data_IF_934956823963
#
_entry.id   IF_934956823963
#
_cell.length_a   1.000
_cell.length_b   1.000
_cell.length_c   1.000
_cell.angle_alpha   90.00
_cell.angle_beta   90.00
_cell.angle_gamma   90.00
#
_symmetry.space_group_name_H-M   'P 1'
#
loop_
_entity.id
_entity.type
_entity.pdbx_description
1 polymer ?
#
# COMPACT_ATOMS: atom_id res chain seq x y z
N UNK A 1 -9.71 23.21 10.69
CA UNK A 1 -8.18 21.56 10.94
C UNK A 1 -9.25 20.76 11.82
N UNK A 2 -10.01 19.87 10.92
CA UNK A 2 -11.08 18.47 11.62
C UNK A 2 -9.93 17.50 11.86
N UNK A 3 -9.71 17.34 13.12
CA UNK A 3 -9.44 16.25 13.62
C UNK A 3 -10.94 15.11 14.08
N UNK A 4 -10.88 14.36 12.76
CA UNK A 4 -12.16 13.56 12.62
C UNK A 4 -10.98 11.94 13.03
N UNK A 5 -11.42 11.87 14.39
CA UNK A 5 -10.50 10.52 14.67
C UNK A 5 -11.33 9.49 14.46
N UNK A 6 -11.93 9.06 13.49
CA UNK A 6 -12.69 7.69 12.95
C UNK A 6 -11.92 6.79 13.44
N UNK A 7 -12.13 5.74 14.39
CA UNK A 7 -12.16 4.45 15.62
C UNK A 7 -12.15 3.68 14.10
N UNK A 8 -12.09 3.42 13.27
CA UNK A 8 -12.56 2.34 12.06
C UNK A 8 -11.12 1.59 12.70
N UNK A 9 -11.37 -0.06 12.94
CA UNK A 9 -10.21 -0.84 13.19
C UNK A 9 -9.28 -0.21 12.21
N UNK A 10 -8.35 -0.03 13.05
CA UNK A 10 -6.66 0.54 12.24
C UNK A 10 -6.41 -0.50 10.84
N UNK A 11 -6.70 -0.30 9.86
CA UNK A 11 -6.53 -0.98 8.46
C UNK A 11 -5.05 -1.41 8.18
N UNK A 12 -4.94 -2.23 8.80
CA UNK A 12 -3.24 -2.29 8.56
C UNK A 12 -2.71 -3.85 8.20
N UNK A 13 -1.81 -3.19 7.01
CA UNK A 13 -0.97 -4.28 5.95
C UNK A 13 0.82 -4.31 6.52
N UNK A 14 1.23 -5.08 7.13
CA UNK A 14 2.64 -5.30 7.68
C UNK A 14 3.51 -4.40 6.61
N UNK A 15 4.20 -3.71 7.10
CA UNK A 15 5.38 -2.76 5.92
C UNK A 15 4.43 -2.05 5.30
N UNK A 16 3.08 -1.56 4.86
CA UNK A 16 2.88 -0.34 4.33
C UNK A 16 2.16 0.76 5.78
N UNK A 17 1.97 2.22 4.99
CA UNK A 17 1.31 2.90 5.93
C UNK A 17 0.06 3.64 4.63
N UNK A 18 -1.18 3.65 5.69
CA UNK A 18 -2.09 2.97 5.19
C UNK A 18 -2.33 5.17 4.89
N UNK A 19 -3.23 5.93 3.84
CA UNK A 19 -3.91 7.04 3.99
C UNK A 19 -5.10 6.77 3.96
N UNK A 20 -6.18 7.09 4.54
CA UNK A 20 -7.92 7.19 3.51
C UNK A 20 -8.04 8.26 3.77
N UNK A 21 -7.81 8.87 2.34
CA UNK A 21 -8.63 9.79 1.91
C UNK A 21 -9.98 10.40 2.41
N UNK A 22 -10.59 11.27 2.73
CA UNK A 22 -12.59 12.03 2.94
C UNK A 22 -13.10 11.89 1.68
N UNK A 23 -12.54 11.46 0.08
CA UNK A 23 -13.07 11.16 -0.67
C UNK A 23 -12.88 9.71 -1.44
N UNK A 24 -13.09 8.92 -0.05
CA UNK A 24 -13.23 7.70 -0.37
C UNK A 24 -12.53 6.84 -1.31
N UNK A 25 -11.18 7.18 -0.98
CA UNK A 25 -9.91 6.99 -1.93
C UNK A 25 -8.83 6.52 -0.77
N UNK A 26 -8.57 5.07 -0.72
CA UNK A 26 -7.59 4.58 -0.03
C UNK A 26 -5.65 4.65 -0.66
N UNK A 27 -4.75 5.28 -0.10
CA UNK A 27 -3.76 5.44 -0.20
C UNK A 27 -2.80 4.58 0.17
N UNK A 28 -1.65 3.27 -0.04
CA UNK A 28 -0.54 3.04 0.92
C UNK A 28 0.67 3.07 0.05
N UNK A 29 1.69 3.49 1.05
CA UNK A 29 2.88 3.58 1.26
C UNK A 29 3.82 2.77 1.29
N UNK A 30 4.40 2.01 0.82
CA UNK A 30 5.65 1.09 1.71
C UNK A 30 6.68 1.82 2.04
N UNK A 31 6.83 1.25 4.00
CA UNK A 31 7.61 1.91 4.74
C UNK A 31 8.87 1.67 4.36
N UNK A 32 9.59 0.90 3.61
CA UNK A 32 10.61 0.31 2.94
C UNK A 32 10.82 0.29 1.66
N UNK A 33 11.46 1.10 1.27
CA UNK A 33 11.43 1.26 -0.92
C UNK A 33 11.69 -0.41 -1.27
N UNK A 34 10.88 -0.58 -2.52
CA UNK A 34 11.54 -2.14 -2.98
C UNK A 34 12.66 -2.41 -3.14
N UNK A 35 13.81 -3.00 -3.21
CA UNK A 35 15.07 -3.42 -3.79
C UNK A 35 15.46 -2.77 -5.56
N UNK A 36 16.12 -2.29 -6.16
CA UNK A 36 16.47 -1.75 -7.16
C UNK A 36 15.94 -2.85 -8.52
N UNK A 37 16.36 -4.57 -7.83
CA UNK A 37 15.93 -5.25 -8.58
C UNK A 37 14.11 -4.95 -8.81
N UNK A 38 13.12 -5.51 -7.32
CA UNK A 38 12.00 -5.55 -7.77
C UNK A 38 11.28 -4.05 -8.28
N UNK A 39 11.82 -3.00 -7.99
CA UNK A 39 11.12 -1.79 -8.92
C UNK A 39 11.64 -1.80 -10.39
N UNK A 40 12.72 -2.40 -10.71
CA UNK A 40 13.18 -3.02 -12.41
C UNK A 40 11.51 -3.93 -13.04
N UNK A 41 11.72 -4.70 -12.30
CA UNK A 41 10.14 -5.77 -11.98
C UNK A 41 8.96 -5.07 -12.77
N UNK A 42 8.82 -3.73 -12.09
CA UNK A 42 7.53 -3.09 -11.96
C UNK A 42 7.17 -3.32 -10.54
N UNK A 43 7.99 -3.74 -9.69
CA UNK A 43 6.83 -2.86 -8.09
C UNK A 43 7.23 -1.57 -8.05
N UNK A 44 5.93 -1.33 -7.76
CA UNK A 44 5.80 0.27 -7.32
C UNK A 44 5.38 0.27 -5.86
N UNK A 45 6.24 1.53 -5.04
CA UNK A 45 6.03 1.43 -3.11
C UNK A 45 4.67 2.44 -2.87
N UNK A 46 4.53 3.28 -4.01
CA UNK A 46 2.87 3.77 -3.75
C UNK A 46 2.18 3.36 -4.49
N UNK A 47 0.58 3.00 -4.07
CA UNK A 47 -0.48 2.43 -4.34
C UNK A 47 -1.74 3.23 -3.74
N UNK A 48 -2.47 3.56 -5.11
CA UNK A 48 -4.04 3.62 -4.55
C UNK A 48 -5.24 2.70 -5.05
N UNK A 49 -6.53 2.81 -4.25
CA UNK A 49 -7.42 1.91 -4.70
C UNK A 49 -8.97 2.78 -3.65
N UNK A 50 -10.07 2.60 -4.37
CA UNK A 50 -11.26 3.20 -3.81
C UNK A 50 -11.89 1.91 -3.05
N UNK A 51 -10.82 0.92 -2.84
CA UNK A 51 -11.62 0.05 -1.42
C UNK A 51 -10.46 -0.34 -0.28
N UNK A 52 -10.52 -0.78 0.86
CA UNK A 52 -9.46 -1.61 1.13
C UNK A 52 -8.93 -2.94 0.47
N UNK A 53 -10.24 -3.94 0.28
CA UNK A 53 -10.19 -5.27 -0.53
C UNK A 53 -9.43 -5.20 -1.89
N UNK A 54 -9.23 -3.73 -2.42
CA UNK A 54 -8.60 -3.58 -3.60
C UNK A 54 -7.33 -2.73 -3.38
N UNK A 55 -6.90 -2.10 -2.31
CA UNK A 55 -5.95 -1.98 -1.97
C UNK A 55 -4.89 -3.00 -1.24
N UNK A 56 -5.49 -3.89 -0.69
CA UNK A 56 -4.68 -5.02 -0.09
C UNK A 56 -4.24 -5.91 -1.45
N UNK A 57 -5.21 -6.29 -2.28
CA UNK A 57 -5.18 -6.86 -3.70
C UNK A 57 -3.66 -6.26 -4.45
N UNK A 58 -3.72 -4.96 -4.35
CA UNK A 58 -3.00 -4.36 -5.32
C UNK A 58 -1.29 -4.39 -4.06
N UNK A 59 -1.44 -4.31 -3.43
CA UNK A 59 -0.32 -4.24 -1.97
C UNK A 59 0.26 -5.76 -2.60
N UNK A 60 -0.27 -6.97 -2.36
CA UNK A 60 -0.12 -8.22 -2.88
C UNK A 60 0.44 -8.10 -3.61
N UNK A 61 0.31 -8.16 -5.32
CA UNK A 61 1.02 -8.06 -6.09
C UNK A 61 2.30 -6.95 -6.14
N UNK A 62 2.07 -6.01 -5.55
CA UNK A 62 3.40 -5.62 -5.93
C UNK A 62 4.54 -6.05 -5.05
N UNK A 63 4.15 -6.76 -3.68
CA UNK A 63 4.67 -7.94 -2.79
C UNK A 63 5.30 -8.93 -3.51
N UNK A 64 4.34 -9.52 -4.52
CA UNK A 64 4.50 -10.86 -5.46
C UNK A 64 5.66 -10.40 -6.29
N UNK A 65 5.76 -9.00 -6.84
CA UNK A 65 6.61 -8.80 -8.30
C UNK A 65 8.14 -8.50 -7.53
N UNK A 66 8.10 -7.87 -5.98
CA UNK A 66 9.43 -7.78 -5.03
C UNK A 66 9.68 -8.97 -4.96
N UNK A 67 8.91 -10.27 -4.46
CA UNK A 67 9.57 -11.72 -4.34
C UNK A 67 9.92 -12.31 -5.56
N UNK A 68 9.43 -12.04 -6.85
CA UNK A 68 9.85 -13.07 -7.96
C UNK A 68 11.22 -12.38 -8.31
N UNK A 69 11.46 -11.13 -8.07
CA UNK A 69 12.81 -10.65 -8.27
C UNK A 69 13.94 -10.69 -7.35
N UNK A 70 13.61 -11.39 -6.67
CA UNK A 70 14.53 -11.86 -5.36
C UNK A 70 15.41 -13.04 -5.91
N UNK A 71 17.03 -13.08 -5.83
CA UNK A 71 17.86 -13.52 -6.66
C UNK A 71 17.78 -15.38 -5.88
#
# INVERSE_FOLDING_TARGET
MHDGKAIAPALTIPGWRLIHSDQNRFWAFRKTLFPARARRAGAVPDVDADTFDELQAVIERQEQIARGAQP
#
